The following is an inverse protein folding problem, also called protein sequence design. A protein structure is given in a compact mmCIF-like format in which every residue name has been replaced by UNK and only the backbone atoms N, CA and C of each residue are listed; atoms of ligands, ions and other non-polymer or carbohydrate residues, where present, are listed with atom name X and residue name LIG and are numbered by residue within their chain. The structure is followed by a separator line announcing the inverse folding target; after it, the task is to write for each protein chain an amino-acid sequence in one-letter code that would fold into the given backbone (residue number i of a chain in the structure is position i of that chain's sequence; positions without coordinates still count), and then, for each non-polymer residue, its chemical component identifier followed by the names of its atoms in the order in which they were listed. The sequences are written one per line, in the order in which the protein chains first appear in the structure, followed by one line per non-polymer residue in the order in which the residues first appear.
data_IF_003577374418
#
_entry.id   IF_003577374418
#
_cell.length_a   1.000
_cell.length_b   1.000
_cell.length_c   1.000
_cell.angle_alpha   90.00
_cell.angle_beta   90.00
_cell.angle_gamma   90.00
#
_symmetry.space_group_name_H-M   'P 1'
#
loop_
_entity.id
_entity.type
_entity.pdbx_description
1 polymer ?
#
# COMPACT_ATOMS: atom_id res chain seq x y z
N UNK A 1 -14.20 5.29 -7.78
CA UNK A 1 -14.49 5.88 -6.65
C UNK A 1 -14.73 5.40 -4.75
N UNK A 2 -14.34 6.55 -4.08
CA UNK A 2 -14.77 5.78 -2.65
C UNK A 2 -15.93 5.59 -2.68
N UNK A 3 -16.48 4.67 -2.02
CA UNK A 3 -17.70 4.04 -1.92
C UNK A 3 -18.07 4.26 -0.51
N UNK A 4 -16.99 4.46 0.80
CA UNK A 4 -17.17 4.10 2.11
C UNK A 4 -15.68 4.11 2.37
N UNK A 5 -15.75 5.20 3.57
CA UNK A 5 -14.77 5.42 4.48
C UNK A 5 -15.57 5.10 6.00
N UNK A 6 -15.08 3.77 6.72
CA UNK A 6 -14.92 3.69 8.09
C UNK A 6 -13.99 3.23 8.58
N UNK A 7 -14.09 3.70 10.06
CA UNK A 7 -13.09 3.40 11.19
C UNK A 7 -13.06 1.76 11.15
N UNK A 8 -11.81 1.50 11.46
CA UNK A 8 -11.82 -0.11 11.77
C UNK A 8 -11.78 -0.77 12.90
N UNK A 9 -13.20 -1.65 13.43
CA UNK A 9 -13.53 -1.76 14.72
C UNK A 9 -12.15 -1.97 15.82
N UNK A 10 -11.04 -2.45 15.36
CA UNK A 10 -9.89 -3.36 16.11
C UNK A 10 -8.90 -2.23 16.10
N UNK A 11 -9.00 -0.64 15.65
CA UNK A 11 -7.76 0.64 16.08
C UNK A 11 -8.97 1.34 15.04
N UNK A 12 -8.97 2.77 16.23
CA UNK A 12 -9.13 4.04 16.21
C UNK A 12 -8.69 5.01 15.21
N UNK A 13 -7.28 4.53 14.78
CA UNK A 13 -6.31 5.38 14.18
C UNK A 13 -6.34 4.47 12.94
N UNK A 14 -6.85 3.49 12.30
CA UNK A 14 -7.03 2.89 11.14
C UNK A 14 -8.51 3.34 10.59
N UNK A 15 -8.50 3.60 9.32
CA UNK A 15 -9.75 3.73 8.24
C UNK A 15 -9.72 2.96 7.21
N UNK A 16 -10.48 2.37 6.69
CA UNK A 16 -10.83 1.44 5.93
C UNK A 16 -11.64 1.98 4.74
N UNK A 17 -11.18 2.17 3.67
CA UNK A 17 -11.77 2.61 2.32
C UNK A 17 -11.78 1.99 1.36
N UNK A 18 -13.27 1.62 0.89
CA UNK A 18 -13.73 0.94 0.06
C UNK A 18 -13.87 1.45 -1.47
N UNK A 19 -13.52 0.86 -2.01
CA UNK A 19 -13.59 1.08 -3.67
C UNK A 19 -14.08 0.34 -4.48
N UNK A 20 -14.87 1.31 -5.28
CA UNK A 20 -15.45 0.90 -7.02
C UNK A 20 -14.89 0.97 -7.64
N UNK A 21 -15.14 0.13 -8.79
CA UNK A 21 -14.23 -0.01 -10.13
C UNK A 21 -14.27 1.31 -10.58
N UNK A 22 -12.35 1.72 -10.79
CA UNK A 22 -12.77 3.23 -11.25
C UNK A 22 -11.85 2.96 -12.63
N UNK A 23 -12.51 3.56 -13.42
CA UNK A 23 -11.35 4.29 -14.79
C UNK A 23 -10.00 5.01 -13.95
N UNK A 24 -9.03 4.78 -14.72
CA UNK A 24 -7.67 5.11 -14.56
C UNK A 24 -7.35 6.65 -14.00
N UNK A 25 -8.35 7.57 -13.95
CA UNK A 25 -8.67 9.20 -13.74
C UNK A 25 -9.23 9.56 -12.63
N UNK A 26 -9.72 8.54 -11.65
CA UNK A 26 -10.58 9.17 -10.63
C UNK A 26 -9.48 10.13 -9.61
N UNK A 27 -9.82 11.04 -9.18
CA UNK A 27 -8.62 11.82 -8.56
C UNK A 27 -8.81 11.57 -7.31
N UNK A 28 -10.00 10.71 -6.63
CA UNK A 28 -9.94 10.63 -5.30
C UNK A 28 -8.77 9.84 -5.08
N UNK A 29 -8.70 8.70 -6.18
CA UNK A 29 -7.99 7.48 -5.91
C UNK A 29 -6.40 7.93 -6.18
N UNK A 30 -6.46 9.24 -6.98
CA UNK A 30 -5.04 9.78 -7.27
C UNK A 30 -4.67 10.47 -6.13
N UNK A 31 -5.51 11.49 -5.56
CA UNK A 31 -5.32 12.47 -4.24
C UNK A 31 -4.90 10.74 -2.55
N UNK A 32 -5.22 9.96 -2.78
CA UNK A 32 -5.00 9.00 -1.79
C UNK A 32 -3.91 8.73 -2.30
N UNK A 33 -3.29 7.91 -3.49
CA UNK A 33 -2.44 7.56 -3.84
C UNK A 33 -1.44 8.32 -3.46
N UNK A 34 -1.28 10.03 -3.95
CA UNK A 34 -0.12 10.75 -3.25
C UNK A 34 -0.05 10.78 -1.97
N UNK A 35 -1.27 11.48 -1.33
CA UNK A 35 -1.07 11.26 -0.03
C UNK A 35 0.09 9.97 0.93
N UNK A 36 -0.15 8.52 0.57
CA UNK A 36 0.05 7.29 0.60
C UNK A 36 1.92 7.54 0.11
N UNK A 37 2.05 8.24 -0.95
CA UNK A 37 3.19 8.26 -1.27
C UNK A 37 4.31 9.24 -0.38
N UNK A 38 3.56 10.25 -0.15
CA UNK A 38 4.33 11.29 0.55
C UNK A 38 4.48 11.00 2.44
N UNK A 39 3.69 10.21 2.70
CA UNK A 39 3.93 9.76 3.93
C UNK A 39 4.47 8.39 4.18
N UNK A 40 4.64 7.50 2.84
CA UNK A 40 5.45 6.32 3.26
C UNK A 40 6.80 6.74 1.69
N UNK A 41 7.68 6.60 2.21
CA UNK A 41 8.76 7.06 2.00
C UNK A 41 9.06 5.41 1.16
N UNK A 42 9.72 5.81 -0.11
CA UNK A 42 10.55 4.39 -0.42
C UNK A 42 10.03 4.22 -2.27
N UNK A 43 9.77 3.16 -2.59
CA UNK A 43 10.01 2.84 -4.33
C UNK A 43 9.06 1.57 -4.14
N UNK A 44 8.47 1.44 -5.53
CA UNK A 44 8.19 0.11 -5.66
C UNK A 44 7.47 -0.75 -4.75
N UNK A 45 7.63 -2.22 -4.80
CA UNK A 45 7.45 -2.97 -3.73
C UNK A 45 7.87 -2.86 -2.13
N UNK A 46 9.22 -2.03 -2.06
CA UNK A 46 9.72 -1.50 -0.55
C UNK A 46 8.34 -0.32 0.06
N UNK A 47 8.06 0.53 -1.07
CA UNK A 47 7.09 1.36 -0.33
C UNK A 47 5.66 0.44 0.07
N UNK A 48 5.02 -0.83 -0.93
CA UNK A 48 4.37 -1.68 -0.32
C UNK A 48 4.39 -2.67 1.16
N UNK A 49 4.94 -2.75 1.35
CA UNK A 49 5.86 -3.54 2.26
C UNK A 49 5.71 -2.81 3.52
N UNK A 50 6.34 -1.16 3.47
CA UNK A 50 6.39 -0.03 4.56
C UNK A 50 4.55 0.21 4.86
N UNK A 51 4.12 0.39 4.00
CA UNK A 51 2.84 0.22 4.17
C UNK A 51 2.31 -0.31 4.25
N UNK A 52 1.87 -1.81 4.26
CA UNK A 52 1.34 -3.29 5.01
C UNK A 52 2.25 -3.07 6.38
N UNK A 53 3.61 -2.56 6.49
CA UNK A 53 3.85 -2.48 8.24
C UNK A 53 2.80 -1.46 8.94
N UNK A 54 2.51 -0.18 8.62
CA UNK A 54 1.96 0.50 8.99
C UNK A 54 0.48 0.64 9.36
N UNK A 55 -0.16 -0.05 8.74
CA UNK A 55 -1.70 -0.39 8.42
C UNK A 55 -1.36 -2.08 9.78
N UNK A 56 -0.36 -2.81 9.91
CA UNK A 56 -0.77 -3.87 10.59
C UNK A 56 -0.63 -5.20 10.16
N UNK A 57 -0.20 -5.20 8.79
CA UNK A 57 -0.61 -6.27 8.03
C UNK A 57 1.00 -7.09 8.08
N UNK A 58 1.65 -7.38 8.90
CA UNK A 58 2.67 -7.75 9.21
C UNK A 58 3.36 -9.34 8.83
N UNK A 59 2.42 -9.93 8.67
CA UNK A 59 2.59 -11.80 8.25
C UNK A 59 2.67 -11.26 6.63
N UNK A 60 1.88 -10.32 5.89
CA UNK A 60 2.19 -10.03 4.65
C UNK A 60 3.18 -9.38 4.04
N UNK A 61 3.94 -8.37 5.28
CA UNK A 61 4.88 -7.42 4.77
C UNK A 61 6.09 -8.34 4.95
N UNK A 62 5.77 -9.46 5.85
CA UNK A 62 7.06 -10.58 5.78
C UNK A 62 7.09 -11.03 4.70
N UNK A 63 6.19 -11.71 4.61
CA UNK A 63 6.05 -12.70 3.29
C UNK A 63 6.45 -11.94 1.84
N UNK A 64 6.58 -10.75 1.62
CA UNK A 64 6.66 -9.79 0.36
C UNK A 64 8.37 -9.46 0.48
N UNK A 65 8.40 -8.99 2.10
CA UNK A 65 10.27 -8.84 1.99
C UNK A 65 10.73 -10.56 1.82
N UNK A 66 10.56 -11.07 2.38
CA UNK A 66 11.05 -12.30 1.87
C UNK A 66 11.34 -13.15 0.53
N UNK A 67 9.71 -12.63 -0.37
CA UNK A 67 9.91 -12.76 -1.47
C UNK A 67 11.21 -11.82 -2.01
N UNK A 68 11.13 -10.64 -1.88
CA UNK A 68 12.10 -9.74 -2.23
C UNK A 68 13.64 -9.75 -2.29
N UNK A 69 13.64 -10.44 -0.95
CA UNK A 69 15.20 -10.99 -0.21
C UNK A 69 15.51 -11.99 -1.71
N UNK A 70 15.13 -13.20 -2.01
CA UNK A 70 15.06 -14.88 -2.81
C UNK A 70 15.10 -13.85 -4.54
N UNK A 71 14.59 -12.82 -4.09
CA UNK A 71 14.74 -12.53 -5.95
C UNK A 71 15.90 -11.10 -6.22
N UNK A 72 16.28 -10.99 -5.34
CA UNK A 72 17.27 -9.95 -4.97
C UNK A 72 18.81 -10.04 -5.67
N UNK A 73 18.64 -12.09 -5.94
CA UNK A 73 19.60 -12.42 -6.42
C UNK A 73 19.63 -12.45 -8.06
N UNK A 74 18.52 -11.96 -8.51
CA UNK A 74 18.67 -12.39 -10.14
C UNK A 74 17.94 -10.78 -10.90
N UNK A 75 17.78 -9.94 -10.12
CA UNK A 75 18.07 -8.45 -10.79
C UNK A 75 17.87 -7.04 -10.38
N UNK A 76 18.57 -6.50 -10.54
CA UNK A 76 18.27 -4.99 -10.47
C UNK A 76 17.30 -3.88 -10.32
N UNK A 77 16.13 -4.43 -10.63
CA UNK A 77 14.97 -3.89 -10.96
C UNK A 77 14.00 -4.83 -10.43
N UNK A 78 12.67 -3.87 -9.47
CA UNK A 78 11.65 -4.03 -9.38
C UNK A 78 11.03 -2.16 -9.28
N UNK A 79 11.71 -1.69 -10.27
CA UNK A 79 11.18 -0.14 -10.30
C UNK A 79 10.30 -0.28 -11.62
N UNK A 80 8.65 -0.32 -11.38
CA UNK A 80 7.86 0.77 -11.95
C UNK A 80 6.67 1.11 -11.13
#
# INVERSE_FOLDING_TARGET
RVVEIKQTANNNRLWEVQLNITGDNDQQLSTLTNRIKEEIGGRGWQRMGKLMLKVGHFNQAEELYKELLENVSTDSDRAF
#
